data_IF_317004241098
#
_entry.id   IF_317004241098
#
_cell.length_a   1.000
_cell.length_b   1.000
_cell.length_c   1.000
_cell.angle_alpha   90.00
_cell.angle_beta   90.00
_cell.angle_gamma   90.00
#
_symmetry.space_group_name_H-M   'P 1'
#
loop_
_entity.id
_entity.type
_entity.pdbx_description
1 polymer ?
#
# COMPACT_ATOMS: atom_id res chain seq x y z
N UNK A 1 3.32 -54.73 -4.44
CA UNK A 1 4.05 -54.21 -4.10
C UNK A 1 4.22 -52.55 -4.78
N UNK A 2 3.28 -51.81 -3.23
CA UNK A 2 2.55 -50.69 -3.53
C UNK A 2 3.64 -49.61 -3.82
N UNK A 3 3.44 -48.56 -4.84
CA UNK A 3 3.87 -48.10 -5.15
C UNK A 3 3.91 -46.07 -4.24
N UNK A 4 5.05 -46.02 -3.30
CA UNK A 4 4.44 -45.18 -2.36
C UNK A 4 4.80 -43.79 -3.36
N UNK A 5 3.83 -43.11 -3.74
CA UNK A 5 3.64 -41.77 -4.36
C UNK A 5 3.93 -40.82 -2.91
N UNK A 6 5.38 -40.97 -3.40
CA UNK A 6 5.86 -39.53 -3.02
C UNK A 6 4.90 -38.10 -3.36
N UNK A 7 4.24 -37.58 -2.11
CA UNK A 7 3.45 -36.41 -2.00
C UNK A 7 4.33 -35.34 -2.34
N UNK A 8 5.07 -35.03 -3.19
CA UNK A 8 6.23 -33.53 -3.48
C UNK A 8 4.99 -32.31 -3.16
N UNK A 9 4.31 -32.07 -1.76
CA UNK A 9 3.94 -30.53 -1.18
C UNK A 9 5.08 -30.06 -0.85
N UNK A 10 4.74 -28.62 -1.81
CA UNK A 10 6.14 -27.89 -0.80
C UNK A 10 5.90 -26.52 -1.36
N UNK A 11 6.27 -26.53 -3.09
CA UNK A 11 6.68 -25.43 -3.63
C UNK A 11 5.80 -24.42 -4.37
N UNK A 12 4.57 -24.16 -3.66
CA UNK A 12 3.88 -23.21 -4.11
C UNK A 12 3.84 -21.73 -3.58
N UNK A 13 4.55 -21.39 -2.20
CA UNK A 13 4.74 -20.16 -1.78
C UNK A 13 6.10 -19.50 -2.64
N UNK A 14 7.12 -19.82 -3.05
CA UNK A 14 8.31 -19.25 -3.60
C UNK A 14 8.38 -18.71 -4.77
N UNK A 15 7.39 -18.52 -5.63
CA UNK A 15 7.72 -18.21 -7.16
C UNK A 15 6.41 -18.14 -7.84
N UNK A 16 6.56 -16.60 -8.23
CA UNK A 16 5.44 -15.53 -8.89
C UNK A 16 6.18 -15.30 -9.97
N UNK A 17 4.72 -15.03 -10.90
CA UNK A 17 4.79 -14.99 -12.38
C UNK A 17 4.65 -13.15 -12.19
N UNK A 18 5.70 -12.48 -12.29
CA UNK A 18 5.99 -11.10 -12.66
C UNK A 18 6.37 -10.68 -14.15
N UNK A 19 5.33 -9.92 -14.35
CA UNK A 19 6.09 -9.47 -16.40
C UNK A 19 6.38 -10.41 -17.11
N UNK A 20 5.86 -12.03 -17.12
CA UNK A 20 5.85 -12.92 -17.90
C UNK A 20 7.73 -13.73 -17.61
N UNK A 21 8.17 -13.43 -16.45
CA UNK A 21 9.10 -13.78 -15.75
C UNK A 21 9.25 -14.43 -14.39
N UNK A 22 9.16 -15.97 -13.79
CA UNK A 22 9.01 -16.40 -13.02
C UNK A 22 10.37 -16.02 -11.15
N UNK A 23 10.06 -15.44 -10.93
CA UNK A 23 10.96 -15.03 -9.74
C UNK A 23 10.90 -16.13 -8.57
N UNK A 24 11.77 -16.62 -8.26
CA UNK A 24 11.66 -17.46 -7.01
C UNK A 24 12.69 -16.72 -6.39
N UNK A 25 12.24 -16.28 -4.95
CA UNK A 25 12.97 -16.20 -3.77
C UNK A 25 13.05 -17.04 -2.51
N UNK A 26 14.20 -17.71 -2.15
CA UNK A 26 14.36 -18.39 -0.95
C UNK A 26 13.90 -17.23 0.09
N UNK A 27 13.28 -17.70 0.46
CA UNK A 27 11.94 -17.66 1.81
C UNK A 27 10.78 -17.47 2.09
N UNK A 28 10.25 -17.24 0.37
CA UNK A 28 8.74 -17.16 0.36
C UNK A 28 8.68 -15.33 0.01
N UNK A 29 8.58 -15.92 -1.05
CA UNK A 29 8.04 -14.15 -1.24
C UNK A 29 6.93 -13.01 -0.99
N UNK A 30 6.04 -13.48 -0.04
CA UNK A 30 5.27 -13.20 1.06
C UNK A 30 5.85 -12.32 1.76
N UNK A 31 6.76 -13.39 2.67
CA UNK A 31 8.05 -13.04 3.66
C UNK A 31 8.64 -11.59 3.22
N UNK A 32 8.69 -11.62 1.66
CA UNK A 32 9.70 -10.27 1.54
C UNK A 32 9.04 -9.24 1.17
N UNK A 33 7.75 -9.72 0.58
CA UNK A 33 6.87 -8.45 0.47
C UNK A 33 6.28 -8.32 2.06
N UNK A 34 5.85 -8.79 2.90
CA UNK A 34 5.63 -8.41 3.92
C UNK A 34 6.75 -7.59 4.77
N UNK A 35 8.02 -7.70 4.50
CA UNK A 35 9.48 -7.23 5.26
C UNK A 35 9.05 -5.61 4.43
N UNK A 36 9.14 -5.58 3.22
CA UNK A 36 9.19 -4.54 2.31
C UNK A 36 7.85 -3.51 2.54
N UNK A 37 6.90 -4.28 3.02
CA UNK A 37 5.37 -3.31 3.71
C UNK A 37 6.13 -2.92 4.80
N UNK A 38 6.31 -3.54 5.70
CA UNK A 38 6.92 -2.97 7.33
C UNK A 38 7.72 -2.05 7.15
N UNK A 39 9.23 -1.86 6.14
CA UNK A 39 9.54 -0.73 5.86
C UNK A 39 9.20 0.27 5.44
N UNK A 40 8.47 0.38 4.37
CA UNK A 40 7.65 1.25 3.59
C UNK A 40 6.85 2.26 4.93
N UNK A 41 6.22 1.41 5.56
CA UNK A 41 5.62 1.72 6.73
C UNK A 41 6.32 2.32 8.11
N UNK A 42 7.45 2.02 8.26
CA UNK A 42 8.74 2.96 8.86
C UNK A 42 9.20 4.34 8.54
N UNK A 43 9.47 4.25 7.44
CA UNK A 43 9.80 5.35 6.36
C UNK A 43 8.95 6.27 6.31
N UNK A 44 7.67 6.33 5.96
CA UNK A 44 6.31 6.92 5.86
C UNK A 44 6.29 7.41 7.52
N UNK A 45 5.89 6.45 8.85
CA UNK A 45 6.14 6.92 9.82
C UNK A 45 7.08 8.31 9.93
N UNK A 46 8.34 7.67 9.98
CA UNK A 46 9.09 8.67 10.22
C UNK A 46 9.72 9.96 9.37
N UNK A 47 9.38 9.78 8.15
CA UNK A 47 9.37 10.94 6.93
C UNK A 47 7.88 11.88 7.29
N UNK A 48 6.72 11.18 7.54
CA UNK A 48 5.86 12.21 8.60
C UNK A 48 6.25 12.84 9.46
N UNK A 49 6.71 12.14 10.84
CA UNK A 49 7.18 13.11 11.83
C UNK A 49 8.30 14.11 11.45
N UNK A 50 9.63 13.37 10.92
CA UNK A 50 10.57 14.38 10.50
C UNK A 50 9.68 16.10 9.94
N UNK A 51 8.94 15.95 8.99
CA UNK A 51 8.15 16.97 7.82
C UNK A 51 7.30 17.75 8.85
N UNK A 52 6.83 16.80 10.28
CA UNK A 52 5.97 17.95 10.93
C UNK A 52 6.56 18.36 11.69
N UNK A 53 7.83 18.11 12.24
CA UNK A 53 8.62 18.95 13.41
C UNK A 53 9.40 20.33 12.27
N UNK A 54 9.54 19.72 11.36
CA UNK A 54 10.28 20.82 10.47
C UNK A 54 9.25 21.99 9.79
N UNK A 55 8.01 21.81 9.79
CA UNK A 55 6.83 23.06 9.74
C UNK A 55 6.56 23.32 10.63
N UNK A 56 6.71 22.68 11.86
CA UNK A 56 7.05 23.70 13.05
C UNK A 56 8.34 24.67 13.35
N UNK A 57 9.26 24.39 13.14
CA UNK A 57 10.22 25.26 13.01
C UNK A 57 10.74 26.67 12.21
N UNK A 58 9.86 26.29 10.79
CA UNK A 58 9.80 27.19 9.53
C UNK A 58 8.49 27.55 9.18
N UNK A 59 7.74 28.49 10.29
CA UNK A 59 6.34 28.45 9.74
C UNK A 59 6.20 29.31 8.05
N UNK A 60 7.27 30.15 7.89
CA UNK A 60 7.08 30.61 6.88
C UNK A 60 7.15 29.98 5.31
N UNK A 61 7.80 28.75 5.54
CA UNK A 61 7.94 27.19 4.61
C UNK A 61 6.98 26.67 4.62
N UNK A 62 6.08 26.72 5.87
CA UNK A 62 4.47 25.49 6.28
C UNK A 62 3.87 24.82 5.01
N UNK A 63 3.51 26.08 4.07
CA UNK A 63 2.94 25.29 2.60
C UNK A 63 3.22 24.50 2.05
N UNK A 64 4.71 25.34 1.74
CA UNK A 64 5.37 24.17 0.94
C UNK A 64 5.98 22.70 1.08
N UNK A 65 6.25 22.95 2.53
CA UNK A 65 6.98 21.53 3.56
C UNK A 65 5.38 20.86 3.23
N UNK A 66 4.60 21.08 3.64
CA UNK A 66 3.02 20.27 3.53
C UNK A 66 2.95 19.54 2.74
N UNK A 67 3.01 20.59 1.27
CA UNK A 67 2.88 19.80 -0.07
C UNK A 67 3.95 18.78 -0.26
N UNK A 68 4.78 19.22 -0.06
CA UNK A 68 6.18 17.98 -0.08
C UNK A 68 5.58 16.86 0.78
N UNK A 69 5.55 16.76 1.80
CA UNK A 69 4.85 15.95 3.03
C UNK A 69 3.76 15.12 2.32
N UNK A 70 2.81 15.97 1.98
CA UNK A 70 1.75 14.98 0.98
C UNK A 70 2.16 14.24 -0.24
N UNK A 71 2.96 14.72 -1.14
CA UNK A 71 3.33 14.57 -2.36
C UNK A 71 4.35 13.01 -1.97
N UNK A 72 4.74 12.88 -0.86
CA UNK A 72 5.84 11.78 -0.36
C UNK A 72 4.99 10.63 0.19
N UNK A 73 4.41 11.26 1.06
CA UNK A 73 3.13 9.95 1.58
C UNK A 73 2.29 9.08 0.73
N UNK A 74 2.05 10.25 -0.12
CA UNK A 74 1.13 9.70 -1.42
C UNK A 74 1.38 8.81 -2.40
N UNK A 75 3.03 9.03 -2.63
CA UNK A 75 3.60 8.28 -3.17
C UNK A 75 4.24 6.75 -2.02
N UNK A 76 4.24 6.28 -0.83
CA UNK A 76 4.51 5.29 -0.51
C UNK A 76 3.20 4.91 -0.27
N UNK A 77 1.99 5.44 -0.15
CA UNK A 77 0.48 4.83 -0.20
C UNK A 77 0.32 4.09 -1.40
N UNK A 78 0.53 4.39 -2.82
CA UNK A 78 0.41 4.03 -3.88
C UNK A 78 0.97 2.79 -4.14
N UNK A 79 2.71 2.81 -3.90
CA UNK A 79 3.56 1.83 -4.03
C UNK A 79 3.13 0.51 -2.75
N UNK A 80 2.66 0.88 -1.55
CA UNK A 80 2.27 -0.11 -0.56
C UNK A 80 0.53 -0.70 -1.11
N UNK A 81 -0.20 0.27 -1.81
CA UNK A 81 -1.31 -0.13 -1.64
C UNK A 81 -0.98 -1.80 -3.27
N UNK A 82 -0.41 -1.21 -4.53
CA UNK A 82 0.13 -1.53 -5.26
C UNK A 82 1.08 -3.03 -5.22
N UNK A 83 1.84 -3.17 -4.10
CA UNK A 83 2.15 -4.72 -3.42
C UNK A 83 1.15 -5.52 -2.79
N UNK A 84 0.24 -4.61 -2.05
CA UNK A 84 -0.56 -5.50 -1.51
C UNK A 84 -2.02 -6.15 -2.54
N UNK A 85 -2.19 -5.17 -3.47
CA UNK A 85 -2.98 -5.77 -4.80
C UNK A 85 -2.30 -7.03 -5.46
N UNK A 86 -1.02 -6.90 -5.54
CA UNK A 86 -0.55 -7.59 -6.76
C UNK A 86 -0.36 -8.90 -6.14
N UNK A 87 0.29 -9.11 -4.54
CA UNK A 87 1.04 -10.23 -3.84
C UNK A 87 0.22 -10.67 -2.71
N UNK A 88 -0.91 -10.01 -1.87
CA UNK A 88 -1.88 -10.46 -1.20
C UNK A 88 -3.30 -10.64 -1.82
N UNK A 89 -3.89 -9.49 -2.81
CA UNK A 89 -5.24 -10.00 -2.94
C UNK A 89 -5.21 -10.94 -4.80
N UNK A 90 -5.41 -11.91 -4.56
CA UNK A 90 -5.70 -12.58 -5.76
C UNK A 90 -6.75 -12.32 -6.64
N UNK A 91 -6.55 -11.09 -6.78
CA UNK A 91 -7.65 -10.75 -7.89
C UNK A 91 -7.24 -10.92 -8.93
N UNK A 92 -5.86 -11.33 -9.81
CA UNK A 92 -5.69 -11.53 -10.80
C UNK A 92 -6.46 -13.38 -11.03
N UNK A 93 -6.70 -13.80 -10.28
CA UNK A 93 -6.92 -15.27 -10.11
C UNK A 93 -8.05 -15.94 -9.98
N UNK A 94 -9.50 -14.68 -9.07
CA UNK A 94 -10.47 -14.62 -9.10
C UNK A 94 -11.48 -13.54 -10.05
N UNK A 95 -12.30 -14.02 -10.21
CA UNK A 95 -13.86 -13.01 -10.59
C UNK A 95 -13.29 -11.95 -10.51
N UNK A 96 -13.49 -11.11 -12.24
CA UNK A 96 -13.64 -10.03 -12.12
C UNK A 96 -14.20 -9.12 -11.44
N UNK A 97 -15.55 -9.60 -11.06
CA UNK A 97 -16.32 -8.64 -10.31
C UNK A 97 -15.59 -8.86 -9.33
N UNK A 98 -15.25 -9.56 -8.30
CA UNK A 98 -14.10 -8.98 -7.30
C UNK A 98 -13.50 -8.00 -7.04
N UNK A 99 -12.38 -7.39 -8.60
CA UNK A 99 -11.88 -6.37 -8.98
C UNK A 99 -12.93 -5.05 -8.77
N UNK A 100 -14.22 -5.39 -8.80
CA UNK A 100 -14.93 -3.80 -8.84
C UNK A 100 -15.78 -3.74 -7.16
N UNK A 101 -15.20 -4.44 -6.45
CA UNK A 101 -15.67 -4.31 -4.86
C UNK A 101 -14.13 -3.08 -4.72
N UNK A 102 -12.90 -3.18 -5.24
CA UNK A 102 -11.90 -2.33 -4.97
C UNK A 102 -12.29 -0.83 -5.04
N UNK A 103 -13.42 -1.11 -5.96
CA UNK A 103 -14.20 0.68 -6.61
C UNK A 103 -15.16 1.09 -5.11
N UNK A 104 -15.47 0.59 -4.62
CA UNK A 104 -16.49 0.70 -3.62
C UNK A 104 -15.79 1.34 -2.46
N UNK A 105 -14.58 1.50 -1.36
CA UNK A 105 -13.69 1.94 -0.93
C UNK A 105 -13.52 3.38 -1.81
N UNK A 106 -13.02 3.13 -2.62
CA UNK A 106 -12.76 4.27 -3.43
C UNK A 106 -13.11 5.28 -3.49
N UNK A 107 -14.38 4.58 -4.16
CA UNK A 107 -15.89 5.65 -4.24
C UNK A 107 -16.17 6.24 -2.71
N UNK A 108 -15.91 5.62 -1.86
CA UNK A 108 -16.35 6.32 -0.32
C UNK A 108 -15.07 7.53 0.11
N UNK A 109 -14.22 6.48 -0.16
CA UNK A 109 -12.79 7.84 0.22
C UNK A 109 -13.05 9.13 -0.38
N UNK A 110 -12.81 9.05 -2.14
CA UNK A 110 -13.24 10.00 -2.96
C UNK A 110 -14.69 10.92 -2.67
N UNK A 111 -15.51 10.62 -2.09
CA UNK A 111 -17.26 11.20 -1.58
C UNK A 111 -16.30 11.86 -0.37
N UNK A 112 -15.89 11.55 0.63
CA UNK A 112 -15.64 12.29 1.91
C UNK A 112 -14.42 12.89 1.60
N UNK A 113 -13.64 13.10 0.48
CA UNK A 113 -12.05 14.22 0.48
C UNK A 113 -13.59 15.36 -0.77
N UNK A 114 -14.19 14.85 -1.32
CA UNK A 114 -15.37 15.97 -1.80
C UNK A 114 -15.70 16.41 -0.84
N UNK A 115 -16.48 16.09 -0.03
CA UNK A 115 -17.08 16.60 1.49
C UNK A 115 -15.93 17.62 2.12
N UNK A 116 -14.93 17.06 2.67
CA UNK A 116 -13.83 17.73 3.11
C UNK A 116 -13.49 19.04 2.85
N UNK A 117 -13.36 18.95 1.00
CA UNK A 117 -13.30 20.16 0.08
C UNK A 117 -14.35 21.34 0.32
N UNK A 118 -15.55 20.69 0.45
CA UNK A 118 -17.13 21.83 0.13
C UNK A 118 -17.12 22.07 1.43
N UNK A 119 -16.37 22.01 2.81
CA UNK A 119 -16.71 22.63 3.98
C UNK A 119 -15.27 23.65 4.15
N UNK A 120 -15.99 24.49 4.39
CA UNK A 120 -14.78 25.75 4.67
C UNK A 120 -14.32 25.46 6.22
N UNK A 121 -12.58 25.67 5.90
CA UNK A 121 -11.88 24.91 7.85
C UNK A 121 -12.36 26.23 8.48
N UNK A 122 -13.28 26.02 9.33
CA UNK A 122 -13.56 27.25 10.52
C UNK A 122 -14.86 27.76 11.03
N UNK A 123 -15.56 26.91 10.85
CA UNK A 123 -17.12 26.88 11.29
C UNK A 123 -17.40 26.13 12.57
N UNK A 124 -16.39 26.14 13.41
CA UNK A 124 -16.92 25.61 14.78
C UNK A 124 -16.58 26.73 16.06
N UNK A 125 -16.75 27.68 15.90
CA UNK A 125 -16.80 28.53 16.53
C UNK A 125 -17.75 28.96 17.51
N UNK A 126 -18.19 27.92 18.17
CA UNK A 126 -19.23 28.45 19.68
C UNK A 126 -18.37 28.91 20.85
#
# INVERSE_FOLDING_TARGET
MAEARRHDGGHHSNTVRALGREITVEGGIYTVVFGALALLTVIEVVSAEFLKGAIHDAPSAAVTLQAIKAIILLGIAIIKSSLVIWFYMHLREEKPLIAIVILLPLLIASLSIMYLLAIPPGGYSL
#
